data_IF_253554539394
#
_entry.id   IF_253554539394
#
_cell.length_a   1.000
_cell.length_b   1.000
_cell.length_c   1.000
_cell.angle_alpha   90.00
_cell.angle_beta   90.00
_cell.angle_gamma   90.00
#
_symmetry.space_group_name_H-M   'P 1'
#
loop_
_entity.id
_entity.type
_entity.pdbx_description
1 polymer ?
#
# COMPACT_ATOMS: atom_id res chain seq x y z
N UNK A 1 2.29 -5.55 -9.95
CA UNK A 1 4.02 -5.21 -10.12
C UNK A 1 4.47 -3.72 -10.36
N UNK A 2 4.34 -2.78 -9.67
CA UNK A 2 4.68 -1.47 -9.78
C UNK A 2 6.14 -1.74 -10.63
N UNK A 3 7.02 -1.23 -11.40
CA UNK A 3 8.43 -1.16 -12.35
C UNK A 3 8.34 0.27 -12.28
N UNK A 4 9.47 1.07 -10.98
CA UNK A 4 9.96 2.53 -11.54
C UNK A 4 11.18 1.73 -12.45
N UNK A 5 11.06 1.66 -14.10
CA UNK A 5 12.29 0.77 -14.38
C UNK A 5 12.87 2.97 -14.87
N UNK A 6 13.80 2.98 -14.28
CA UNK A 6 14.49 4.07 -14.47
C UNK A 6 15.83 4.07 -15.45
N UNK A 7 15.45 3.37 -16.47
CA UNK A 7 16.98 3.45 -17.52
C UNK A 7 16.23 3.51 -19.03
N UNK A 8 16.50 4.43 -19.74
CA UNK A 8 16.50 4.46 -20.99
C UNK A 8 15.06 4.65 -21.65
N UNK A 9 14.22 5.74 -21.39
CA UNK A 9 14.04 6.75 -22.64
C UNK A 9 13.89 8.28 -22.83
N UNK A 10 14.70 8.63 -23.67
CA UNK A 10 14.57 9.96 -23.85
C UNK A 10 13.10 10.99 -24.21
N UNK A 11 12.31 11.11 -23.07
CA UNK A 11 11.54 12.02 -23.45
C UNK A 11 11.14 12.73 -21.76
N UNK A 12 11.46 13.88 -22.06
CA UNK A 12 11.50 15.27 -20.72
C UNK A 12 10.65 14.39 -19.77
N UNK A 13 12.24 14.18 -18.84
CA UNK A 13 12.11 13.84 -17.36
C UNK A 13 11.25 14.60 -16.66
N UNK A 14 9.62 14.12 -16.19
CA UNK A 14 8.54 14.90 -15.58
C UNK A 14 9.12 15.09 -14.19
N UNK A 15 10.26 14.29 -13.78
CA UNK A 15 11.00 14.30 -12.53
C UNK A 15 12.39 13.96 -11.99
N UNK A 16 13.37 14.66 -11.69
CA UNK A 16 14.37 14.24 -11.62
C UNK A 16 14.80 13.51 -10.17
N UNK A 17 15.80 12.93 -10.20
CA UNK A 17 15.96 11.26 -8.90
C UNK A 17 17.27 12.07 -8.22
N UNK A 18 16.27 12.87 -7.00
CA UNK A 18 17.62 13.22 -6.62
C UNK A 18 18.12 12.69 -4.93
N UNK A 19 17.46 11.50 -4.72
CA UNK A 19 18.08 9.99 -3.34
C UNK A 19 17.18 9.17 -3.82
N UNK A 20 18.43 7.92 -3.47
CA UNK A 20 17.37 6.54 -3.38
C UNK A 20 17.98 5.61 -2.01
N UNK A 21 16.92 5.02 -1.57
CA UNK A 21 17.04 4.01 -0.83
C UNK A 21 16.79 3.19 -0.69
N UNK A 22 17.19 1.48 -0.39
CA UNK A 22 16.90 0.61 -0.78
C UNK A 22 16.48 -0.31 0.50
N UNK A 23 15.40 -1.00 0.94
CA UNK A 23 15.87 -1.93 1.91
C UNK A 23 15.66 -3.22 1.77
N UNK A 24 16.33 -3.89 2.13
CA UNK A 24 16.58 -5.64 2.43
C UNK A 24 15.97 -6.23 3.99
N UNK A 25 14.87 -6.66 3.66
CA UNK A 25 14.18 -7.00 4.61
C UNK A 25 15.14 -7.91 5.57
N UNK A 26 15.63 -8.62 4.87
CA UNK A 26 16.50 -9.97 5.49
C UNK A 26 17.60 -9.27 6.56
N UNK A 27 17.95 -8.48 6.54
CA UNK A 27 18.82 -7.71 7.34
C UNK A 27 18.52 -7.56 8.62
N UNK A 28 16.98 -7.39 8.78
CA UNK A 28 16.08 -7.30 10.06
C UNK A 28 15.36 -8.34 10.35
N UNK A 29 16.02 -9.62 9.69
CA UNK A 29 15.13 -10.69 10.22
C UNK A 29 13.68 -11.37 9.61
N UNK A 30 13.25 -10.35 8.87
CA UNK A 30 12.49 -9.90 7.93
C UNK A 30 11.79 -10.56 6.23
N UNK A 31 12.73 -12.05 6.12
CA UNK A 31 12.78 -12.89 4.84
C UNK A 31 13.30 -11.94 3.52
N UNK A 32 13.26 -12.27 2.73
CA UNK A 32 14.23 -11.71 1.09
C UNK A 32 13.11 -10.57 0.56
N UNK A 33 12.63 -10.02 1.25
CA UNK A 33 11.15 -9.36 0.29
C UNK A 33 12.35 -7.51 0.42
N UNK A 34 12.19 -6.56 -0.58
CA UNK A 34 12.70 -5.66 -0.51
C UNK A 34 11.61 -4.38 -0.51
N UNK A 35 11.98 -3.65 -0.63
CA UNK A 35 11.19 -2.09 -0.70
C UNK A 35 12.38 -1.07 -1.45
N UNK A 36 12.23 0.29 -1.87
CA UNK A 36 12.71 1.07 -2.33
C UNK A 36 12.02 2.22 -1.95
N UNK A 37 12.70 3.45 -1.84
CA UNK A 37 12.38 4.72 -1.47
C UNK A 37 13.24 5.63 -2.53
N UNK A 38 12.66 6.60 -3.22
CA UNK A 38 12.98 7.48 -4.28
C UNK A 38 12.64 9.12 -3.65
N UNK A 39 13.64 9.99 -3.46
CA UNK A 39 13.13 11.76 -3.71
C UNK A 39 13.47 11.84 -4.93
N UNK A 40 12.15 12.38 -5.28
CA UNK A 40 11.85 12.74 -6.60
C UNK A 40 11.66 14.36 -6.82
N UNK A 41 12.67 15.26 -7.49
CA UNK A 41 11.64 16.70 -8.08
C UNK A 41 11.33 16.46 -9.05
N UNK A 42 10.33 17.52 -9.30
CA UNK A 42 9.33 17.72 -10.36
C UNK A 42 9.96 18.77 -11.37
N UNK A 43 10.37 18.31 -12.39
CA UNK A 43 10.49 19.42 -13.43
C UNK A 43 9.65 20.53 -13.50
N UNK A 44 10.01 22.05 -13.86
CA UNK A 44 9.15 22.51 -13.93
C UNK A 44 9.16 22.84 -15.62
N UNK A 45 7.93 22.74 -16.00
CA UNK A 45 7.32 22.80 -17.29
C UNK A 45 7.62 24.11 -17.94
N UNK A 46 8.46 24.35 -18.80
CA UNK A 46 8.75 25.42 -19.00
C UNK A 46 7.50 25.77 -20.62
N UNK A 47 6.36 26.57 -19.88
CA UNK A 47 5.79 26.83 -21.01
C UNK A 47 6.58 27.97 -22.21
N UNK A 48 6.40 27.07 -23.43
CA UNK A 48 7.05 28.16 -24.27
C UNK A 48 6.29 29.22 -25.00
N UNK A 49 5.37 29.64 -24.48
CA UNK A 49 4.28 30.79 -24.66
C UNK A 49 4.48 32.01 -24.04
N UNK A 50 4.93 31.80 -22.84
CA UNK A 50 5.09 32.07 -21.18
C UNK A 50 6.29 33.10 -21.33
N UNK A 51 6.49 34.35 -21.49
CA UNK A 51 7.77 35.39 -21.15
C UNK A 51 7.77 35.56 -19.96
N UNK A 52 6.83 35.11 -18.88
CA UNK A 52 6.86 35.64 -17.72
C UNK A 52 7.42 33.77 -16.55
N UNK A 53 8.37 33.80 -16.03
CA UNK A 53 8.69 33.05 -14.77
C UNK A 53 8.21 33.64 -14.08
N UNK A 54 6.86 32.39 -14.00
CA UNK A 54 6.85 32.27 -12.62
C UNK A 54 7.16 31.29 -12.13
N UNK A 55 8.18 31.29 -11.89
CA UNK A 55 8.94 30.09 -10.78
C UNK A 55 7.88 29.83 -9.45
N UNK A 56 7.19 28.71 -9.21
CA UNK A 56 7.14 28.66 -7.79
C UNK A 56 8.66 28.31 -6.96
N UNK A 57 8.45 29.29 -6.07
CA UNK A 57 9.55 29.61 -5.35
C UNK A 57 10.27 28.77 -4.78
N UNK A 58 9.76 27.50 -4.33
CA UNK A 58 10.38 26.44 -3.98
C UNK A 58 10.16 25.50 -5.08
N UNK A 59 11.56 24.21 -5.01
CA UNK A 59 11.37 22.88 -5.57
C UNK A 59 10.01 22.21 -5.18
N UNK A 60 9.37 21.65 -6.15
CA UNK A 60 8.65 20.80 -5.99
C UNK A 60 9.30 19.10 -5.39
N UNK A 61 9.55 18.47 -4.20
CA UNK A 61 10.17 17.65 -4.05
C UNK A 61 9.00 16.68 -3.34
N UNK A 62 8.73 15.12 -3.46
CA UNK A 62 8.13 14.34 -2.75
C UNK A 62 9.38 13.09 -2.40
N UNK A 63 8.92 12.21 -1.97
CA UNK A 63 8.99 10.74 -1.51
C UNK A 63 8.39 9.95 -2.13
N UNK A 64 8.82 8.97 -2.49
CA UNK A 64 8.20 8.12 -3.43
C UNK A 64 8.65 6.51 -2.99
N UNK A 65 7.83 5.73 -2.23
CA UNK A 65 8.25 4.27 -1.57
C UNK A 65 7.54 3.68 -2.61
N UNK A 66 8.00 2.44 -2.60
CA UNK A 66 7.29 0.89 -3.41
C UNK A 66 7.69 -0.02 -2.18
N UNK A 67 6.99 -1.25 -2.02
CA UNK A 67 7.03 -2.19 -1.12
C UNK A 67 6.30 -3.28 -1.90
N UNK A 68 6.37 -4.78 -2.14
CA UNK A 68 5.78 -6.07 -2.23
C UNK A 68 6.25 -7.06 -0.31
N UNK A 69 5.18 -6.56 0.62
CA UNK A 69 5.34 -7.34 1.55
C UNK A 69 5.05 -8.52 1.53
N UNK A 70 5.44 -9.62 2.58
CA UNK A 70 5.71 -11.10 2.49
C UNK A 70 4.49 -11.39 2.29
N UNK A 71 4.05 -12.92 1.12
CA UNK A 71 2.98 -13.14 0.99
C UNK A 71 2.33 -14.28 1.79
N UNK A 72 2.76 -14.72 2.95
CA UNK A 72 2.69 -15.32 3.65
C UNK A 72 1.17 -14.96 4.72
N UNK A 73 -0.13 -15.93 4.40
CA UNK A 73 -1.11 -14.72 5.22
C UNK A 73 -0.87 -15.23 6.95
N UNK A 74 -0.25 -16.28 7.43
CA UNK A 74 0.30 -16.64 8.40
C UNK A 74 1.34 -16.42 9.31
N UNK A 75 1.93 -14.93 8.65
CA UNK A 75 3.03 -14.11 9.07
C UNK A 75 2.96 -12.90 9.23
N UNK A 76 1.69 -12.68 9.77
CA UNK A 76 1.59 -11.40 10.50
C UNK A 76 2.21 -10.38 11.13
N UNK A 77 3.15 -11.03 11.92
CA UNK A 77 4.64 -10.63 12.54
C UNK A 77 5.62 -10.00 11.63
N UNK A 78 5.97 -10.37 10.21
CA UNK A 78 6.46 -10.12 9.25
C UNK A 78 6.17 -9.24 9.04
N UNK A 79 4.85 -9.45 7.88
CA UNK A 79 4.43 -8.17 7.54
C UNK A 79 3.76 -7.26 8.12
N UNK A 80 3.70 -7.42 9.26
CA UNK A 80 3.57 -5.94 10.42
C UNK A 80 4.63 -5.22 10.49
N UNK A 81 5.85 -6.14 10.93
CA UNK A 81 7.30 -5.59 11.02
C UNK A 81 7.79 -4.99 9.59
N UNK A 82 7.92 -5.38 8.45
CA UNK A 82 7.77 -4.86 6.99
C UNK A 82 7.50 -3.65 6.66
N UNK A 83 6.26 -3.89 7.23
CA UNK A 83 5.24 -2.20 6.85
C UNK A 83 5.54 -1.42 7.84
N UNK A 84 6.00 -1.44 9.28
CA UNK A 84 6.34 -0.56 9.88
C UNK A 84 7.65 0.07 10.04
N UNK A 85 8.91 -0.86 9.25
CA UNK A 85 10.11 -0.26 9.36
C UNK A 85 10.01 0.62 7.82
N UNK A 86 9.46 0.36 6.84
CA UNK A 86 9.12 0.92 5.69
C UNK A 86 9.11 2.05 5.63
N UNK A 87 7.21 2.21 6.51
CA UNK A 87 6.99 3.77 7.44
C UNK A 87 8.13 4.55 7.29
N UNK A 88 8.74 3.91 8.59
CA UNK A 88 9.55 4.63 9.65
C UNK A 88 10.93 5.40 8.82
N UNK A 89 11.57 4.44 7.53
CA UNK A 89 12.36 4.96 6.87
C UNK A 89 12.02 5.90 5.73
N UNK A 90 10.47 6.23 5.39
CA UNK A 90 9.82 6.79 4.79
C UNK A 90 9.74 8.36 5.15
N UNK A 91 9.36 8.38 6.19
CA UNK A 91 9.08 8.76 7.05
C UNK A 91 10.89 10.26 7.73
N UNK A 92 11.65 9.04 7.47
CA UNK A 92 12.88 9.66 8.19
C UNK A 92 13.29 10.15 7.04
N UNK A 93 13.01 9.57 5.53
CA UNK A 93 13.74 10.41 4.84
C UNK A 93 12.95 11.72 3.94
N UNK A 94 12.20 11.80 4.70
CA UNK A 94 11.10 13.23 4.46
C UNK A 94 11.52 13.93 5.26
N UNK A 95 11.75 13.41 6.38
CA UNK A 95 12.13 14.37 7.72
C UNK A 95 13.86 15.33 7.04
N UNK A 96 14.45 14.36 6.65
CA UNK A 96 16.05 14.73 5.89
C UNK A 96 15.90 15.79 5.05
N UNK A 97 14.61 15.59 4.17
CA UNK A 97 14.45 16.23 3.12
C UNK A 97 13.59 17.58 3.18
N UNK A 98 13.67 18.26 4.84
CA UNK A 98 12.66 19.12 4.74
C UNK A 98 11.28 19.12 5.02
N UNK A 99 10.63 17.61 5.72
CA UNK A 99 9.16 17.29 5.54
C UNK A 99 8.48 17.73 4.36
N UNK A 100 9.53 17.14 3.02
CA UNK A 100 8.66 16.77 2.09
C UNK A 100 7.19 15.66 1.73
N UNK A 101 6.07 15.97 1.30
CA UNK A 101 5.26 14.91 0.81
C UNK A 101 5.79 13.39 0.84
N UNK A 102 5.29 12.76 0.94
CA UNK A 102 5.60 11.17 0.76
C UNK A 102 4.02 10.31 -0.33
N UNK A 103 4.68 9.73 -1.38
CA UNK A 103 3.77 9.02 -1.65
C UNK A 103 4.20 7.76 -1.60
N UNK A 104 3.14 6.15 -1.05
CA UNK A 104 4.01 4.90 -1.34
C UNK A 104 3.08 4.04 -2.42
N UNK A 105 3.23 3.37 -2.68
CA UNK A 105 2.66 2.82 -3.94
C UNK A 105 2.83 0.63 -2.87
N UNK A 106 2.35 -0.37 -3.84
CA UNK A 106 2.94 -1.76 -2.84
C UNK A 106 1.44 -2.45 -3.07
N UNK A 107 1.91 -3.94 -3.15
CA UNK A 107 1.17 -4.94 -2.92
C UNK A 107 1.90 -5.19 -1.39
N UNK A 108 0.41 -4.75 -0.34
CA UNK A 108 0.94 -5.21 1.07
C UNK A 108 0.25 -6.70 1.42
N UNK A 109 -0.03 -7.23 0.57
CA UNK A 109 -0.81 -8.90 0.90
C UNK A 109 -1.80 -8.74 1.87
N UNK A 110 -2.61 -7.10 2.34
CA UNK A 110 -3.07 -7.12 3.16
C UNK A 110 -4.74 -6.62 2.64
N UNK A 111 -5.56 -6.97 3.14
CA UNK A 111 -7.05 -6.97 2.84
C UNK A 111 -7.15 -5.43 3.23
N UNK A 112 -8.47 -4.56 2.51
CA UNK A 112 -9.31 -3.20 3.25
C UNK A 112 -9.34 -3.68 4.76
N UNK A 113 -9.85 -4.43 4.91
CA UNK A 113 -10.80 -5.01 6.44
C UNK A 113 -9.53 -5.62 7.25
N UNK A 114 -8.63 -5.80 7.10
CA UNK A 114 -7.43 -6.37 8.09
C UNK A 114 -6.74 -5.02 8.92
N UNK A 115 -6.34 -5.25 9.49
CA UNK A 115 -5.31 -4.75 10.85
C UNK A 115 -4.19 -4.08 10.33
N UNK A 116 -3.76 -4.49 9.44
CA UNK A 116 -2.84 -3.98 8.91
C UNK A 116 -3.00 -2.77 8.23
N UNK A 117 -4.20 -3.16 7.48
CA UNK A 117 -4.62 -1.66 6.35
C UNK A 117 -4.88 -0.72 7.51
N UNK A 118 -5.61 -0.94 9.30
CA UNK A 118 -6.27 -0.09 10.24
C UNK A 118 -4.86 0.65 10.47
N UNK A 119 -4.17 -0.25 10.67
CA UNK A 119 -2.35 0.21 11.17
C UNK A 119 -2.36 1.74 10.41
N UNK A 120 -1.84 1.03 9.01
CA UNK A 120 -1.18 2.06 8.12
C UNK A 120 -2.42 3.31 8.08
N UNK A 121 -3.42 3.51 8.02
CA UNK A 121 -4.66 4.38 8.37
C UNK A 121 -4.33 5.34 9.71
N UNK A 122 -4.29 4.38 10.88
CA UNK A 122 -4.72 5.29 12.27
C UNK A 122 -3.11 5.58 12.76
N UNK A 123 -1.90 4.94 12.20
CA UNK A 123 -0.53 5.31 12.60
C UNK A 123 -0.54 4.38 14.43
N UNK A 124 -1.77 3.73 14.86
CA UNK A 124 -1.33 2.86 15.78
C UNK A 124 -2.09 1.39 16.04
N UNK A 125 -1.04 0.23 16.52
CA UNK A 125 -2.14 -1.13 16.91
C UNK A 125 -1.44 -1.74 17.98
N UNK A 126 -2.82 -2.44 18.27
CA UNK A 126 -2.32 -3.06 19.48
C UNK A 126 -2.03 -4.52 19.35
N UNK A 127 -1.14 -4.94 18.99
CA UNK A 127 -1.07 -6.19 18.73
C UNK A 127 -1.39 -7.19 19.88
N UNK A 128 -1.71 -7.38 21.01
CA UNK A 128 -2.23 -8.02 21.77
C UNK A 128 -4.08 -7.97 21.17
N UNK A 129 -4.99 -7.16 20.53
CA UNK A 129 -6.15 -7.61 20.44
C UNK A 129 -6.09 -8.19 18.63
N UNK A 130 -4.85 -8.95 18.77
CA UNK A 130 -5.12 -9.83 16.89
C UNK A 130 -4.40 -10.74 17.26
N UNK A 131 -5.03 -12.14 16.48
CA UNK A 131 -4.41 -12.93 16.02
C UNK A 131 -3.40 -12.83 14.84
N UNK A 132 -2.00 -12.81 14.84
CA UNK A 132 -0.63 -12.30 13.71
C UNK A 132 -0.89 -13.32 12.66
N UNK A 133 -1.54 -14.59 12.82
CA UNK A 133 -2.15 -15.30 11.65
C UNK A 133 -3.54 -14.79 10.20
N UNK A 134 -4.42 -13.84 11.27
CA UNK A 134 -5.04 -12.92 10.58
C UNK A 134 -5.15 -12.03 10.37
N UNK A 135 -4.28 -11.21 10.70
CA UNK A 135 -4.02 -9.94 10.77
C UNK A 135 -4.16 -9.17 9.59
N UNK A 136 -3.79 -9.62 8.16
CA UNK A 136 -3.56 -9.31 7.15
C UNK A 136 -4.99 -9.04 6.45
N UNK A 137 -6.08 -9.81 6.73
CA UNK A 137 -6.99 -10.44 6.62
C UNK A 137 -6.96 -11.65 5.44
N UNK A 138 -6.15 -11.95 5.05
CA UNK A 138 -6.16 -12.92 3.77
C UNK A 138 -6.37 -14.06 4.13
N UNK A 139 -7.71 -14.94 4.00
CA UNK A 139 -8.31 -16.29 4.19
C UNK A 139 -7.95 -17.24 2.63
N UNK A 140 -7.10 -17.81 3.16
CA UNK A 140 -6.82 -18.95 2.03
C UNK A 140 -8.31 -19.83 1.71
N UNK A 141 -8.75 -19.81 0.85
CA UNK A 141 -9.54 -20.75 0.22
C UNK A 141 -8.96 -21.84 0.32
N UNK A 142 -9.74 -23.74 1.14
CA UNK A 142 -9.57 -24.63 1.22
C UNK A 142 -9.68 -25.18 -0.33
N UNK A 143 -8.54 -25.97 -1.07
CA UNK A 143 -9.00 -26.34 -2.63
C UNK A 143 -10.59 -27.07 -3.06
N UNK A 144 -10.78 -27.01 -1.38
CA UNK A 144 -12.65 -28.14 -1.35
C UNK A 144 -13.43 -27.68 -2.02
N UNK A 145 -14.15 -26.31 -1.30
CA UNK A 145 -14.64 -25.26 -1.64
C UNK A 145 -15.14 -24.31 -3.02
N UNK A 146 -15.04 -25.19 -4.31
CA UNK A 146 -15.02 -24.11 -5.24
C UNK A 146 -16.32 -23.84 -5.40
N UNK A 147 -16.97 -23.16 -4.61
CA UNK A 147 -17.83 -22.31 -4.94
C UNK A 147 -17.91 -21.25 -4.14
N UNK A 148 -17.79 -20.01 -5.14
CA UNK A 148 -16.73 -18.62 -4.97
C UNK A 148 -18.64 -18.46 -4.56
N UNK A 149 -18.96 -18.43 -3.24
CA UNK A 149 -19.73 -17.76 -2.38
C UNK A 149 -19.38 -16.34 -1.98
N UNK A 150 -20.53 -15.70 -1.95
CA UNK A 150 -20.25 -13.83 -1.73
C UNK A 150 -19.35 -14.20 -0.58
N UNK A 151 -18.02 -13.77 -0.15
CA UNK A 151 -17.16 -13.42 0.77
C UNK A 151 -17.26 -11.88 1.48
N UNK A 152 -17.92 -11.28 0.29
CA UNK A 152 -18.20 -10.01 0.74
C UNK A 152 -18.93 -9.77 2.39
N UNK A 153 -19.60 -10.76 2.77
CA UNK A 153 -20.69 -10.51 3.77
C UNK A 153 -20.46 -11.38 4.85
N UNK A 154 -19.05 -11.64 5.45
CA UNK A 154 -18.55 -13.08 6.20
C UNK A 154 -18.02 -11.97 7.06
N UNK A 155 -17.80 -11.19 7.35
CA UNK A 155 -17.32 -10.46 8.15
C UNK A 155 -18.33 -9.74 9.63
N UNK A 156 -19.39 -10.52 9.81
CA UNK A 156 -20.30 -10.13 10.41
C UNK A 156 -20.73 -11.53 11.80
N UNK A 157 -20.02 -12.42 11.77
CA UNK A 157 -20.53 -13.68 12.42
C UNK A 157 -19.52 -14.69 12.45
N UNK A 158 -18.20 -14.39 12.67
CA UNK A 158 -17.02 -15.02 13.30
C UNK A 158 -17.35 -14.89 15.01
N UNK A 159 -18.41 -15.49 15.68
CA UNK A 159 -18.57 -15.41 16.84
C UNK A 159 -17.18 -16.02 17.64
N UNK A 160 -16.88 -15.00 18.61
CA UNK A 160 -16.36 -15.63 19.84
C UNK A 160 -16.32 -16.64 20.17
N UNK A 161 -14.95 -17.28 20.04
CA UNK A 161 -14.68 -18.89 19.73
C UNK A 161 -13.43 -18.86 20.90
N UNK A 162 -13.36 -19.20 22.04
CA UNK A 162 -12.49 -19.47 23.23
C UNK A 162 -11.62 -19.03 23.40
N UNK A 163 -10.94 -17.97 24.15
CA UNK A 163 -9.59 -17.86 25.10
C UNK A 163 -8.63 -19.14 25.00
N UNK A 164 -8.38 -19.20 23.93
CA UNK A 164 -6.51 -19.19 23.65
C UNK A 164 -5.91 -17.67 23.00
N UNK A 165 -5.21 -17.16 24.39
CA UNK A 165 -4.75 -15.73 24.23
C UNK A 165 -3.97 -15.96 22.96
N UNK A 166 -4.28 -14.98 22.19
CA UNK A 166 -3.30 -14.97 20.88
C UNK A 166 -2.06 -14.31 21.48
N UNK A 167 -1.52 -15.33 21.75
CA UNK A 167 -0.09 -15.00 22.43
C UNK A 167 1.33 -14.78 21.29
N UNK A 168 1.68 -13.51 21.05
CA UNK A 168 2.67 -13.08 19.98
C UNK A 168 3.74 -14.30 21.05
N UNK A 169 4.63 -14.68 19.97
CA UNK A 169 5.69 -14.96 20.68
C UNK A 169 6.83 -13.46 21.21
N UNK A 170 8.02 -13.65 22.14
CA UNK A 170 8.38 -12.02 22.43
C UNK A 170 9.30 -11.96 21.43
N UNK A 171 9.68 -12.72 20.21
CA UNK A 171 10.59 -12.90 19.38
C UNK A 171 9.65 -12.09 17.74
N UNK A 172 8.27 -12.51 18.00
CA UNK A 172 7.76 -12.03 17.13
C UNK A 172 7.18 -10.65 17.38
N UNK A 173 6.74 -10.31 18.52
CA UNK A 173 6.74 -9.15 18.95
C UNK A 173 7.94 -8.12 18.72
N UNK A 174 9.07 -8.70 18.75
CA UNK A 174 9.86 -7.91 18.77
C UNK A 174 10.18 -7.39 17.14
N UNK A 175 9.90 -8.45 16.13
CA UNK A 175 10.05 -8.51 15.13
C UNK A 175 9.20 -7.35 14.39
N UNK A 176 7.56 -7.06 14.88
CA UNK A 176 6.71 -6.48 14.39
C UNK A 176 6.70 -4.90 15.35
N UNK A 177 7.21 -4.53 16.05
CA UNK A 177 7.58 -3.20 16.99
C UNK A 177 8.45 -2.80 16.51
N UNK A 178 9.49 -3.80 16.14
CA UNK A 178 11.16 -3.01 16.21
C UNK A 178 12.55 -3.13 17.15
N UNK A 179 11.81 -4.52 18.25
CA UNK A 179 12.30 -4.46 19.33
C UNK A 179 12.19 -3.36 20.79
N UNK A 180 11.04 -2.69 20.91
CA UNK A 180 10.47 -1.95 21.74
C UNK A 180 9.91 -2.87 22.56
N UNK A 181 9.79 -3.30 24.41
CA UNK A 181 8.99 -3.86 25.04
C UNK A 181 7.66 -2.87 25.07
N UNK A 182 6.92 -3.39 24.29
CA UNK A 182 5.72 -2.85 23.86
C UNK A 182 4.48 -4.00 23.02
N UNK A 183 3.73 -3.73 23.11
CA UNK A 183 2.59 -4.29 22.34
C UNK A 183 2.25 -3.57 21.19
N UNK A 184 2.26 -2.35 21.16
CA UNK A 184 1.60 -1.12 20.17
C UNK A 184 3.05 -0.83 19.34
N UNK A 185 2.29 -1.20 17.77
CA UNK A 185 3.07 -0.79 16.50
C UNK A 185 2.97 0.72 16.18
N UNK A 186 3.64 1.42 16.10
CA UNK A 186 3.21 2.63 15.56
C UNK A 186 4.55 3.31 14.03
N UNK A 187 3.82 4.49 13.89
CA UNK A 187 4.59 5.20 12.52
C UNK A 187 4.38 6.91 12.70
N UNK A 188 4.78 7.78 11.75
CA UNK A 188 4.44 9.02 12.15
C UNK A 188 3.93 9.41 11.63
N UNK A 189 3.99 8.69 10.05
CA UNK A 189 3.35 8.93 8.51
C UNK A 189 1.91 8.98 8.90
N UNK A 190 0.77 10.74 8.57
CA UNK A 190 -0.54 10.42 8.73
C UNK A 190 -0.88 10.01 6.70
N UNK A 191 -1.14 8.61 6.63
CA UNK A 191 -1.54 8.21 5.49
C UNK A 191 -3.06 8.39 5.05
N UNK A 192 -3.45 8.82 3.76
CA UNK A 192 -4.63 8.45 3.48
C UNK A 192 -4.92 7.58 2.03
N UNK A 193 -5.46 6.55 2.06
CA UNK A 193 -5.54 5.67 0.54
C UNK A 193 -6.15 6.71 -0.30
N UNK A 194 -5.30 6.67 -1.49
CA UNK A 194 -5.71 7.41 -2.91
C UNK A 194 -7.26 7.09 -3.34
N UNK A 195 -7.54 5.83 -3.27
CA UNK A 195 -8.46 5.32 -3.87
C UNK A 195 -9.67 5.29 -2.72
N UNK A 196 -9.66 5.29 -1.44
CA UNK A 196 -10.66 5.60 -0.34
C UNK A 196 -11.01 7.27 -0.58
N UNK A 197 -9.86 8.30 -0.86
CA UNK A 197 -10.13 9.62 -1.09
C UNK A 197 -10.88 9.88 -2.46
N UNK A 198 -11.08 8.89 -3.50
CA UNK A 198 -11.71 9.37 -4.82
C UNK A 198 -12.95 8.77 -4.95
N UNK A 199 -14.60 9.67 -4.95
CA UNK A 199 -15.23 9.12 -5.55
C UNK A 199 -15.26 8.01 -6.07
N UNK A 200 -15.82 6.62 -6.47
CA UNK A 200 -16.30 5.26 -6.89
C UNK A 200 -17.23 5.36 -6.82
N UNK A 201 -17.48 4.02 -7.90
CA UNK A 201 -19.14 3.41 -7.77
C UNK A 201 -18.81 1.82 -7.28
N UNK A 202 -20.06 1.80 -6.90
CA UNK A 202 -20.54 0.77 -5.93
C UNK A 202 -20.34 -0.61 -6.62
N UNK A 203 -19.81 -0.64 -8.14
CA UNK A 203 -19.93 -1.41 -8.74
C UNK A 203 -17.89 -2.00 -8.96
N UNK A 204 -17.30 -0.99 -8.56
CA UNK A 204 -15.95 -1.35 -8.01
C UNK A 204 -15.25 -0.71 -7.10
N UNK A 205 -16.27 -0.12 -6.28
CA UNK A 205 -15.50 -0.03 -4.66
C UNK A 205 -16.04 -0.63 -3.67
N UNK A 206 -15.34 -1.02 -2.80
CA UNK A 206 -16.20 -1.54 -1.33
C UNK A 206 -16.83 -0.35 -0.42
N UNK A 207 -16.67 -0.67 0.97
CA UNK A 207 -17.49 -0.26 1.68
C UNK A 207 -16.36 1.06 1.97
N UNK A 208 -15.75 1.09 2.26
CA UNK A 208 -13.85 1.91 2.50
C UNK A 208 -13.81 2.53 1.31
N UNK A 209 -14.44 2.35 0.14
CA UNK A 209 -14.00 3.36 -1.42
C UNK A 209 -12.89 2.66 -2.00
N UNK A 210 -12.47 1.52 -1.11
CA UNK A 210 -10.82 0.73 -1.90
C UNK A 210 -11.66 -0.02 -3.10
N UNK A 211 -10.98 -0.42 -4.41
CA UNK A 211 -11.36 -1.65 -5.42
C UNK A 211 -11.80 -3.05 -4.95
N UNK A 212 -12.91 -2.60 -4.59
CA UNK A 212 -13.19 -4.43 -5.21
C UNK A 212 -11.77 -5.72 -5.37
N UNK A 213 -11.27 -5.62 -6.40
CA UNK A 213 -10.30 -6.34 -6.60
C UNK A 213 -9.36 -5.75 -7.10
N UNK A 214 -8.05 -5.75 -6.69
CA UNK A 214 -6.57 -5.93 -7.41
C UNK A 214 -6.03 -6.90 -7.92
N UNK A 215 -6.05 -7.83 -7.09
CA UNK A 215 -5.30 -9.22 -7.63
C UNK A 215 -6.77 -10.21 -7.70
N UNK A 216 -6.63 -11.62 -8.77
CA UNK A 216 -7.66 -12.50 -8.83
C UNK A 216 -6.78 -13.34 -9.60
N UNK A 217 -6.39 -14.41 -8.56
CA UNK A 217 -5.78 -15.71 -8.77
C UNK A 217 -6.56 -16.99 -7.87
N UNK A 218 -6.29 -18.14 -8.42
CA UNK A 218 -7.14 -19.52 -7.69
C UNK A 218 -7.16 -19.62 -6.64
N UNK A 219 -6.74 -18.90 -5.54
CA UNK A 219 -7.12 -18.56 -4.34
C UNK A 219 -7.55 -17.75 -3.09
N UNK A 220 -7.26 -16.55 -4.19
CA UNK A 220 -7.56 -15.46 -3.54
C UNK A 220 -8.25 -14.35 -4.86
N UNK A 221 -9.40 -13.30 -4.14
CA UNK A 221 -9.83 -12.39 -4.94
C UNK A 221 -10.09 -11.49 -4.40
N UNK A 222 -9.25 -10.42 -4.15
CA UNK A 222 -9.94 -9.07 -3.64
C UNK A 222 -8.29 -7.67 -3.63
N UNK A 223 -8.25 -7.18 -2.82
CA UNK A 223 -7.65 -5.82 -3.22
C UNK A 223 -6.61 -6.36 -1.75
N UNK A 224 -4.92 -6.25 -2.69
CA UNK A 224 -3.65 -6.16 -1.75
C UNK A 224 -3.04 -4.86 -2.28
N UNK A 225 -3.36 -4.00 -3.09
CA UNK A 225 -2.46 -3.08 -4.07
C UNK A 225 -3.41 -1.71 -3.45
N UNK A 226 -2.02 -1.09 -3.05
CA UNK A 226 -2.65 0.29 -2.60
C UNK A 226 -1.76 1.55 -2.92
N UNK A 227 -2.47 2.98 -2.80
CA UNK A 227 -1.42 3.49 -3.13
C UNK A 227 -2.09 4.64 -2.09
N UNK A 228 -1.13 5.26 -1.13
CA UNK A 228 -1.03 5.99 0.56
C UNK A 228 -0.16 7.53 0.37
N UNK A 229 -0.73 8.46 0.53
CA UNK A 229 -0.01 9.95 0.34
C UNK A 229 -0.35 10.16 2.08
N UNK A 230 0.76 11.25 2.16
CA UNK A 230 0.88 11.91 2.92
C UNK A 230 -0.36 13.40 2.50
N UNK A 231 -0.95 14.09 3.53
CA UNK A 231 -1.97 15.36 3.22
C UNK A 231 -1.64 16.10 2.19
N UNK A 232 -0.31 16.39 1.86
CA UNK A 232 0.16 17.38 1.24
C UNK A 232 -0.32 17.03 -0.33
N UNK A 233 -0.59 15.69 -0.56
CA UNK A 233 -0.58 15.54 -1.59
C UNK A 233 -2.55 14.84 -1.81
N UNK A 234 -2.63 15.66 -3.32
CA UNK A 234 -4.23 15.57 -2.90
C UNK A 234 -4.51 14.10 -4.09
N UNK A 235 -5.41 13.41 -4.12
CA UNK A 235 -5.53 12.44 -5.22
C UNK A 235 -6.94 13.26 -6.18
N UNK A 236 -6.17 13.61 -7.28
CA UNK A 236 -7.31 14.16 -8.29
C UNK A 236 -8.48 13.00 -9.12
N UNK A 237 -7.85 12.10 -9.36
CA UNK A 237 -8.39 10.73 -10.00
C UNK A 237 -7.58 9.39 -10.06
N UNK A 238 -8.43 9.10 -10.00
CA UNK A 238 -7.95 7.26 -10.02
C UNK A 238 -8.29 6.60 -11.34
N UNK A 239 -7.51 5.61 -11.22
CA UNK A 239 -8.07 4.56 -12.67
C UNK A 239 -8.73 3.76 -11.86
N UNK A 240 -10.32 3.63 -12.17
CA UNK A 240 -10.94 2.32 -11.77
C UNK A 240 -10.62 1.15 -12.36
N UNK A 241 -10.71 -0.11 -11.17
CA UNK A 241 -10.43 -1.25 -11.59
C UNK A 241 -11.58 -1.63 -12.18
N UNK A 242 -11.61 -3.25 -12.79
CA UNK A 242 -12.67 -4.06 -13.16
C UNK A 242 -13.68 -4.16 -12.37
N UNK A 243 -15.03 -3.95 -13.11
CA UNK A 243 -16.08 -4.44 -11.77
C UNK A 243 -15.95 -6.15 -11.26
N UNK A 244 -16.54 -6.70 -10.03
CA UNK A 244 -16.22 -8.23 -9.70
C UNK A 244 -16.90 -8.81 -10.42
N UNK A 245 -17.95 -8.74 -11.02
CA UNK A 245 -18.68 -9.62 -11.99
C UNK A 245 -17.69 -9.88 -13.59
N UNK A 246 -16.99 -8.95 -13.56
CA UNK A 246 -16.42 -8.73 -15.04
C UNK A 246 -14.94 -9.68 -14.75
N UNK A 247 -14.62 -9.16 -13.59
CA UNK A 247 -13.18 -10.24 -13.38
C UNK A 247 -13.42 -11.93 -13.20
N UNK A 248 -14.83 -12.22 -12.81
CA UNK A 248 -15.19 -13.63 -12.40
C UNK A 248 -15.61 -14.19 -13.83
N UNK A 249 -15.84 -13.45 -14.59
CA UNK A 249 -16.11 -14.00 -15.73
C UNK A 249 -14.58 -14.38 -16.53
N UNK A 250 -13.58 -13.89 -16.32
CA UNK A 250 -12.27 -14.38 -16.61
C UNK A 250 -11.64 -15.28 -16.43
N UNK A 251 -12.29 -15.91 -15.37
CA UNK A 251 -11.90 -17.45 -14.81
C UNK A 251 -10.51 -17.39 -13.62
N UNK A 252 -10.18 -15.91 -14.00
CA UNK A 252 -8.92 -16.10 -12.90
C UNK A 252 -7.98 -15.21 -14.03
N UNK A 253 -6.55 -14.73 -13.66
CA UNK A 253 -5.82 -13.97 -14.08
C UNK A 253 -4.56 -14.49 -13.59
N UNK A 254 -3.57 -14.38 -14.67
CA UNK A 254 -3.27 -13.86 -15.60
C UNK A 254 -4.55 -14.77 -16.52
N UNK A 255 -4.65 -14.07 -17.66
CA UNK A 255 -5.58 -14.97 -18.37
C UNK A 255 -4.91 -14.44 -20.20
N UNK A 256 -5.48 -14.70 -21.52
CA UNK A 256 -5.06 -14.39 -22.50
C UNK A 256 -4.91 -12.90 -22.57
N UNK A 257 -5.96 -12.07 -22.27
CA UNK A 257 -6.01 -10.77 -22.14
C UNK A 257 -5.31 -9.80 -21.16
N UNK A 258 -4.77 -10.80 -20.24
CA UNK A 258 -4.37 -9.96 -19.20
C UNK A 258 -3.23 -10.68 -18.45
N UNK A 259 -1.70 -9.84 -18.83
CA UNK A 259 -0.15 -10.81 -18.25
C UNK A 259 0.39 -11.09 -17.13
N UNK A 260 -0.84 -10.46 -16.66
CA UNK A 260 -0.75 -9.99 -14.49
C UNK A 260 -1.67 -11.08 -13.54
N UNK A 261 -1.76 -11.71 -12.70
CA UNK A 261 -2.75 -11.68 -11.83
C UNK A 261 -2.80 -10.91 -10.97
N UNK A 262 -2.13 -9.20 -11.24
CA UNK A 262 -2.68 -8.25 -10.41
C UNK A 262 -2.99 -7.34 -11.30
N UNK A 263 -4.61 -6.55 -11.00
CA UNK A 263 -4.86 -4.74 -12.08
C UNK A 263 -3.41 -3.66 -11.64
N UNK A 264 -3.44 -3.33 -12.75
CA UNK A 264 -3.31 -1.69 -12.25
C UNK A 264 -3.81 -1.06 -12.09
N UNK A 265 -3.04 -0.84 -10.72
CA UNK A 265 -3.76 0.58 -10.25
C UNK A 265 -2.92 1.99 -10.32
N UNK A 266 -3.62 3.16 -10.39
CA UNK A 266 -2.97 4.36 -11.11
C UNK A 266 -3.55 5.64 -10.04
N UNK A 267 -2.96 6.73 -9.91
CA UNK A 267 -3.96 7.98 -9.27
C UNK A 267 -3.00 8.90 -10.20
N UNK A 268 -3.69 10.03 -10.05
CA UNK A 268 -3.00 11.69 -10.59
C UNK A 268 -2.98 12.01 -8.93
N UNK A 269 -1.94 12.50 -8.63
CA UNK A 269 -1.58 12.96 -7.37
C UNK A 269 -1.51 15.00 -7.71
N UNK A 270 -2.11 15.79 -7.17
CA UNK A 270 -1.76 17.28 -7.39
C UNK A 270 -1.25 17.73 -5.59
N UNK A 271 -0.30 18.79 -6.04
CA UNK A 271 0.52 19.20 -4.64
C UNK A 271 -0.91 20.25 -3.84
N UNK A 272 -0.65 20.01 -2.77
CA UNK A 272 -1.58 21.46 -2.24
C UNK A 272 -1.58 22.45 -2.07
N UNK A 273 -0.84 23.18 -2.48
CA UNK A 273 -0.15 24.53 -2.61
C UNK A 273 -0.46 24.68 -4.42
N UNK A 274 -0.32 23.71 -5.01
CA UNK A 274 -1.45 24.28 -6.65
C UNK A 274 -2.61 24.52 -6.95
N UNK A 275 -3.52 24.87 -5.13
CA UNK A 275 -4.71 25.23 -5.28
C UNK A 275 -5.55 26.99 -4.38
N UNK A 276 -3.83 26.87 -3.87
CA UNK A 276 -4.17 28.28 -3.27
C UNK A 276 -3.84 29.58 -3.93
#
# INVERSE_FOLDING_TARGET
MFFLKIEDFEVFTRFELLDHQHIEFDKFGMRNNVAQLCVLEMNCEEDPKSKLRVRSSDPRRLVVGNIHVLFNPKRGDIKLGQVRLFLEKAYKLSQEWGNIPVAIAGDLNSTPQSAIYDFIASADLDTQLHDRRQISGQTEVEPKERSFRNHYAFSASASISGSLLNEWSQEELQLATGGQETTHVQHQLKLNSAYSGVPGTYRTRDQRGEPLATTYHSRFLGTVDYIWHTKELVPVRVLETLPADVLRRTGGLPSENWGSDHLAIACELGFVNDWQ
#
